data_IF_643214401960
#
_entry.id   IF_643214401960
#
_cell.length_a   1.000
_cell.length_b   1.000
_cell.length_c   1.000
_cell.angle_alpha   90.00
_cell.angle_beta   90.00
_cell.angle_gamma   90.00
#
_symmetry.space_group_name_H-M   'P 1'
#
loop_
_entity.id
_entity.type
_entity.pdbx_description
1 polymer ?
#
# COMPACT_ATOMS: atom_id res chain seq x y z
N UNK A 1 15.98 22.04 -13.23
CA UNK A 1 15.86 21.67 -12.85
C UNK A 1 14.41 20.45 -12.77
N UNK A 2 15.00 19.59 -12.40
CA UNK A 2 14.04 18.34 -12.67
C UNK A 2 12.46 17.95 -12.27
N UNK A 3 11.39 17.83 -13.37
CA UNK A 3 9.82 17.68 -12.86
C UNK A 3 9.84 16.47 -11.83
N UNK A 4 9.43 15.98 -10.45
CA UNK A 4 9.20 15.34 -9.84
C UNK A 4 8.56 13.85 -10.19
N UNK A 5 8.99 12.95 -10.11
CA UNK A 5 8.45 11.97 -10.82
C UNK A 5 7.88 10.87 -8.81
N UNK A 6 6.56 11.16 -9.10
CA UNK A 6 6.08 10.68 -7.85
C UNK A 6 5.11 8.88 -8.04
N UNK A 7 5.00 7.70 -7.66
CA UNK A 7 4.78 6.75 -8.56
C UNK A 7 3.53 6.44 -7.40
N UNK A 8 2.47 6.15 -7.76
CA UNK A 8 1.61 5.47 -7.29
C UNK A 8 1.37 3.52 -7.54
N UNK A 9 1.47 3.17 -6.04
CA UNK A 9 1.37 1.47 -6.13
C UNK A 9 0.11 1.33 -5.41
N UNK A 10 -0.78 0.42 -6.15
CA UNK A 10 -1.95 -0.42 -5.50
C UNK A 10 -1.42 -1.51 -4.66
N UNK A 11 -1.83 -1.85 -3.86
CA UNK A 11 -1.46 -3.40 -3.28
C UNK A 11 -2.45 -3.94 -3.15
N UNK A 12 -2.25 -5.56 -2.78
CA UNK A 12 -3.45 -6.27 -2.85
C UNK A 12 -4.39 -6.10 -4.18
N UNK A 13 -3.67 -6.03 -5.21
CA UNK A 13 -4.71 -6.35 -6.70
C UNK A 13 -5.11 -7.87 -6.70
N UNK A 14 -6.22 -7.88 -7.21
CA UNK A 14 -6.82 -9.33 -7.26
C UNK A 14 -6.01 -10.41 -7.39
N UNK A 15 -5.68 -11.17 -6.50
CA UNK A 15 -4.53 -12.36 -6.69
C UNK A 15 -2.89 -12.18 -6.50
N UNK A 16 -3.18 -11.09 -5.99
CA UNK A 16 -1.27 -10.51 -6.02
C UNK A 16 -1.06 -10.92 -4.38
N UNK A 17 0.15 -11.81 -4.81
CA UNK A 17 0.94 -11.92 -3.08
C UNK A 17 1.63 -11.26 -2.72
N UNK A 18 2.12 -11.41 -1.22
CA UNK A 18 2.98 -9.89 -0.64
C UNK A 18 4.41 -10.40 -1.71
N UNK A 19 5.21 -11.47 -2.28
CA UNK A 19 6.35 -11.49 -2.82
C UNK A 19 6.33 -10.59 -4.49
N UNK A 20 5.26 -10.44 -4.86
CA UNK A 20 4.60 -10.15 -6.11
C UNK A 20 5.09 -8.36 -5.38
N UNK A 21 4.03 -7.70 -4.29
CA UNK A 21 3.96 -7.35 -4.50
C UNK A 21 5.76 -5.86 -3.35
N UNK A 22 6.71 -6.70 -2.94
CA UNK A 22 8.23 -6.56 -2.58
C UNK A 22 8.52 -6.41 -4.11
N UNK A 23 8.44 -7.51 -4.86
CA UNK A 23 8.84 -7.02 -6.43
C UNK A 23 8.85 -5.76 -7.11
N UNK A 24 7.40 -4.79 -6.67
CA UNK A 24 7.26 -4.14 -7.27
C UNK A 24 8.27 -2.86 -6.97
N UNK A 25 8.17 -3.12 -5.39
CA UNK A 25 8.91 -2.13 -5.00
C UNK A 25 10.61 -2.26 -4.97
N UNK A 26 11.05 -3.52 -5.61
CA UNK A 26 12.40 -3.68 -6.08
C UNK A 26 12.74 -2.84 -7.43
N UNK A 27 11.68 -3.03 -8.02
CA UNK A 27 11.71 -2.55 -9.56
C UNK A 27 11.70 -0.79 -9.39
N UNK A 28 10.73 -0.53 -8.65
CA UNK A 28 11.19 0.95 -8.25
C UNK A 28 11.77 1.31 -7.80
N UNK A 29 12.99 0.86 -7.17
CA UNK A 29 14.17 1.31 -6.46
C UNK A 29 14.89 1.33 -7.56
N UNK A 30 14.78 0.92 -8.63
CA UNK A 30 15.70 0.75 -10.26
C UNK A 30 15.74 2.18 -10.87
N UNK A 31 14.44 2.84 -10.49
CA UNK A 31 14.32 3.73 -11.76
C UNK A 31 14.11 4.84 -10.43
N UNK A 32 14.78 6.03 -11.17
CA UNK A 32 14.79 7.36 -10.80
C UNK A 32 13.42 8.22 -10.25
N UNK A 33 13.04 7.54 -9.00
CA UNK A 33 11.60 8.24 -8.85
C UNK A 33 11.93 8.74 -7.65
N UNK A 34 11.19 9.96 -7.38
CA UNK A 34 11.27 10.91 -6.32
C UNK A 34 10.10 10.79 -4.84
N UNK A 35 8.92 10.20 -5.48
CA UNK A 35 8.28 9.88 -3.96
C UNK A 35 6.94 8.73 -4.65
N UNK A 36 6.98 8.67 -3.66
CA UNK A 36 5.75 6.94 -3.82
C UNK A 36 4.25 7.13 -2.91
N UNK A 37 3.45 7.30 -3.74
CA UNK A 37 1.26 6.79 -2.82
C UNK A 37 1.49 5.35 -2.92
N UNK A 38 1.79 4.65 -1.57
CA UNK A 38 1.09 3.20 -1.42
C UNK A 38 -0.37 3.34 -0.68
N UNK A 39 -0.67 2.26 -1.69
CA UNK A 39 -2.10 3.24 -1.80
C UNK A 39 -2.53 1.42 -1.40
N UNK A 40 -3.80 0.54 -0.61
CA UNK A 40 -5.00 -0.09 -0.88
C UNK A 40 -6.00 -0.07 -1.43
N UNK A 41 -6.09 -1.14 -2.73
CA UNK A 41 -6.89 -1.88 -3.39
C UNK A 41 -8.68 -1.15 -2.43
N UNK A 42 -9.05 -0.38 -3.44
CA UNK A 42 -11.05 -0.43 -2.85
C UNK A 42 -11.57 -0.69 -3.64
N UNK A 43 -12.58 -1.66 -3.22
CA UNK A 43 -13.81 -2.48 -3.75
C UNK A 43 -14.88 -1.13 -3.65
N UNK A 44 -15.20 0.02 -4.65
CA UNK A 44 -16.19 0.84 -4.46
C UNK A 44 -17.84 0.47 -5.74
N UNK A 45 -18.82 0.59 -4.81
CA UNK A 45 -20.10 0.64 -5.32
C UNK A 45 -20.13 0.93 -7.13
N UNK A 46 -20.62 0.60 -8.08
CA UNK A 46 -20.86 0.48 -9.21
C UNK A 46 -19.26 0.63 -9.93
N UNK A 47 -18.63 -0.25 -10.12
CA UNK A 47 -17.37 -0.06 -10.38
C UNK A 47 -17.20 -1.06 -11.17
N UNK A 48 -16.45 -2.07 -12.13
CA UNK A 48 -16.63 -3.31 -13.19
C UNK A 48 -15.69 -4.18 -11.79
N UNK A 49 -14.86 -3.51 -10.85
CA UNK A 49 -14.43 -4.45 -9.96
C UNK A 49 -15.31 -4.68 -8.77
N UNK A 50 -15.99 -3.83 -8.52
CA UNK A 50 -17.26 -4.38 -7.33
C UNK A 50 -17.90 -5.62 -8.34
N UNK A 51 -18.40 -5.66 -9.34
CA UNK A 51 -19.27 -6.70 -9.83
C UNK A 51 -18.43 -8.09 -10.10
N UNK A 52 -16.85 -7.83 -10.54
CA UNK A 52 -15.75 -8.86 -10.54
C UNK A 52 -15.82 -9.34 -8.65
N UNK A 53 -15.95 -8.79 -7.98
CA UNK A 53 -15.91 -9.32 -6.71
C UNK A 53 -17.11 -10.11 -6.55
N UNK A 54 -17.66 -9.36 -6.75
CA UNK A 54 -19.28 -10.37 -6.20
C UNK A 54 -19.51 -11.72 -6.78
N UNK A 55 -19.08 -11.59 -7.89
CA UNK A 55 -19.19 -12.90 -9.02
C UNK A 55 -17.91 -13.64 -8.08
N UNK A 56 -17.07 -13.46 -8.24
CA UNK A 56 -15.28 -14.34 -7.21
C UNK A 56 -14.80 -13.76 -6.92
N UNK A 57 -15.43 -14.03 -5.40
CA UNK A 57 -14.62 -12.85 -4.80
C UNK A 57 -12.66 -13.18 -4.28
N UNK A 58 -12.36 -12.48 -4.33
CA UNK A 58 -10.71 -12.72 -3.92
C UNK A 58 -10.31 -11.97 -2.44
N UNK A 59 -9.21 -12.52 -2.07
CA UNK A 59 -8.46 -11.82 -0.76
C UNK A 59 -8.36 -10.67 -0.76
N UNK A 60 -9.33 -9.81 0.52
CA UNK A 60 -9.24 -8.74 1.19
C UNK A 60 -8.10 -8.60 2.47
N UNK A 61 -7.31 -8.54 2.23
CA UNK A 61 -6.22 -8.06 3.49
C UNK A 61 -7.14 -7.60 4.73
N UNK A 62 -7.13 -8.08 6.53
CA UNK A 62 -7.57 -7.69 7.51
C UNK A 62 -6.42 -6.17 7.47
N UNK A 63 -6.73 -5.39 8.48
CA UNK A 63 -6.03 -4.19 8.87
C UNK A 63 -4.28 -4.70 9.21
N UNK A 64 -4.17 -5.67 10.11
CA UNK A 64 -2.80 -6.37 10.60
C UNK A 64 -2.22 -6.79 9.11
N UNK A 65 -2.76 -7.69 8.27
CA UNK A 65 -1.91 -8.36 7.34
C UNK A 65 -1.74 -6.73 6.37
N UNK A 66 -2.78 -5.80 6.17
CA UNK A 66 -1.81 -4.79 5.48
C UNK A 66 -0.77 -4.15 5.85
N UNK A 67 -0.87 -3.80 7.44
CA UNK A 67 -0.18 -3.15 7.86
C UNK A 67 1.34 -3.96 8.10
N UNK A 68 1.57 -5.16 8.41
CA UNK A 68 2.50 -6.07 7.93
C UNK A 68 3.31 -6.23 6.52
N UNK A 69 2.63 -5.91 5.88
CA UNK A 69 2.77 -5.51 4.42
C UNK A 69 3.28 -4.66 3.79
N UNK A 70 2.75 -3.10 4.15
CA UNK A 70 3.28 -1.92 4.45
C UNK A 70 5.00 -2.20 5.02
N UNK A 71 4.82 -2.23 6.15
CA UNK A 71 5.96 -2.62 6.94
C UNK A 71 7.26 -3.30 6.18
N UNK A 72 6.80 -3.98 5.27
CA UNK A 72 7.76 -5.03 4.38
C UNK A 72 8.26 -4.10 3.45
N UNK A 73 7.18 -2.99 2.96
CA UNK A 73 7.10 -2.50 1.62
C UNK A 73 8.30 -1.14 2.11
N UNK A 74 8.04 -0.69 3.39
CA UNK A 74 8.79 0.65 3.41
C UNK A 74 10.48 0.20 3.93
N UNK A 75 10.55 -1.39 4.30
CA UNK A 75 11.74 -1.80 4.74
C UNK A 75 12.51 -2.22 3.34
N UNK A 76 12.40 -2.36 2.52
CA UNK A 76 12.60 -2.85 1.06
C UNK A 76 12.88 -1.21 0.25
N UNK A 77 12.41 -0.81 0.69
CA UNK A 77 12.01 1.17 -0.37
C UNK A 77 13.12 1.80 0.16
N UNK A 78 14.07 2.09 -0.84
CA UNK A 78 14.82 3.14 -1.14
C UNK A 78 14.99 4.17 -0.52
N UNK A 79 16.11 4.35 0.63
CA UNK A 79 15.83 5.74 1.73
C UNK A 79 15.60 6.98 0.80
N UNK A 80 15.68 7.33 0.08
CA UNK A 80 16.09 9.08 -0.83
C UNK A 80 14.61 8.95 -1.54
N UNK A 81 13.73 7.92 -1.27
CA UNK A 81 12.17 7.97 -1.82
C UNK A 81 11.35 8.47 -0.77
N UNK A 82 10.44 9.73 -0.90
CA UNK A 82 9.67 10.40 0.01
C UNK A 82 8.35 9.40 0.21
N UNK A 83 7.96 9.21 0.99
CA UNK A 83 6.35 8.84 0.93
C UNK A 83 5.71 9.48 1.43
N UNK A 84 4.64 9.65 0.29
CA UNK A 84 3.64 10.87 0.29
C UNK A 84 2.35 9.87 1.02
N UNK A 85 1.95 9.18 1.15
CA UNK A 85 0.67 8.19 1.15
C UNK A 85 1.12 6.79 1.60
N UNK A 86 0.35 6.44 2.51
CA UNK A 86 0.31 5.22 3.12
C UNK A 86 -0.97 4.13 3.36
N UNK A 87 -1.86 5.02 2.94
CA UNK A 87 -3.40 4.51 2.95
C UNK A 87 -4.64 4.84 2.13
N UNK A 88 -5.09 4.65 1.50
CA UNK A 88 -6.08 4.70 0.23
C UNK A 88 -6.88 6.13 0.67
N UNK A 89 -7.31 6.46 -0.08
CA UNK A 89 -8.53 7.48 0.12
C UNK A 89 -9.70 8.00 -0.63
N UNK A 90 -10.45 7.06 -0.49
CA UNK A 90 -11.89 6.17 -1.17
C UNK A 90 -13.39 7.07 -0.44
N UNK A 91 -13.64 7.29 -1.78
CA UNK A 91 -15.20 8.01 -0.77
C UNK A 91 -16.41 6.73 0.28
N UNK A 92 -16.08 7.34 1.54
CA UNK A 92 -16.50 6.41 2.34
C UNK A 92 -18.15 5.66 2.01
N UNK A 93 -18.94 6.22 1.43
CA UNK A 93 -20.17 6.20 1.20
C UNK A 93 -20.30 4.94 0.36
N UNK A 94 -19.22 5.18 -0.64
CA UNK A 94 -18.77 3.79 -1.78
C UNK A 94 -18.26 2.88 -1.87
N UNK A 95 -17.52 2.81 -0.85
CA UNK A 95 -16.82 1.71 0.04
C UNK A 95 -17.34 0.26 0.53
N UNK A 96 -17.27 -0.39 -0.62
CA UNK A 96 -17.84 -2.17 -0.25
C UNK A 96 -16.94 -2.59 0.15
N UNK A 97 -15.65 -2.84 0.20
CA UNK A 97 -14.30 -3.49 0.95
C UNK A 97 -12.52 -2.75 0.70
N UNK A 98 -11.91 -3.09 1.39
CA UNK A 98 -12.12 -2.68 3.14
C UNK A 98 -12.68 -2.06 4.04
N UNK A 99 -13.59 -2.62 4.66
CA UNK A 99 -14.57 -1.52 5.48
C UNK A 99 -13.46 -0.73 6.78
N UNK A 100 -12.48 -1.59 6.62
CA UNK A 100 -11.98 -1.07 8.25
C UNK A 100 -10.45 0.00 7.79
N UNK A 101 -10.72 -0.11 6.18
CA UNK A 101 -10.06 1.90 5.55
C UNK A 101 -10.60 2.95 6.20
N UNK A 102 -11.90 2.81 6.18
CA UNK A 102 -12.64 4.04 6.37
C UNK A 102 -11.85 4.97 8.04
N UNK A 103 -11.45 3.90 8.45
CA UNK A 103 -11.14 4.63 9.88
C UNK A 103 -9.47 4.98 9.74
N UNK A 104 -8.98 6.14 8.62
CA UNK A 104 -8.21 6.40 8.55
C UNK A 104 -7.33 6.72 9.04
N UNK A 105 -7.55 7.63 10.19
CA UNK A 105 -6.38 8.09 11.43
C UNK A 105 -5.90 6.63 12.02
N UNK A 106 -7.02 5.85 12.35
CA UNK A 106 -6.59 4.82 13.19
C UNK A 106 -5.69 3.61 12.51
N UNK A 107 -5.76 3.72 11.17
CA UNK A 107 -5.27 2.73 10.30
C UNK A 107 -3.54 3.53 10.18
N UNK A 108 -3.42 5.05 10.23
CA UNK A 108 -1.76 5.29 10.55
C UNK A 108 -1.38 5.59 11.52
N UNK A 109 -1.87 5.38 12.73
CA UNK A 109 -1.28 5.05 14.12
C UNK A 109 -0.98 3.78 13.99
N UNK A 110 -1.66 2.77 13.69
CA UNK A 110 -1.65 1.62 13.66
C UNK A 110 -0.18 1.07 13.24
N UNK A 111 0.06 1.97 11.91
CA UNK A 111 1.53 1.85 10.68
C UNK A 111 2.32 1.94 11.86
N UNK A 112 2.05 3.29 12.28
CA UNK A 112 3.02 3.99 13.16
C UNK A 112 3.59 3.35 14.12
N UNK A 113 2.91 2.94 14.68
CA UNK A 113 3.35 2.05 16.22
C UNK A 113 3.52 0.44 16.04
N UNK A 114 3.46 -0.39 14.95
CA UNK A 114 3.83 -1.53 13.90
C UNK A 114 5.41 -1.12 13.73
N UNK A 115 5.33 -0.10 13.30
CA UNK A 115 7.62 0.54 12.48
C UNK A 115 7.89 0.59 13.75
N UNK A 116 7.72 1.21 14.63
CA UNK A 116 8.06 1.11 16.25
C UNK A 116 8.43 -0.25 16.85
N UNK A 117 7.22 -0.45 17.12
CA UNK A 117 7.15 -1.90 17.47
C UNK A 117 8.46 -3.30 17.33
N UNK A 118 8.38 -3.09 15.61
CA UNK A 118 9.32 -4.08 14.78
C UNK A 118 10.63 -3.69 14.66
N UNK A 119 10.67 -2.09 14.83
CA UNK A 119 12.05 -1.40 14.45
C UNK A 119 12.23 -1.41 12.77
N UNK A 120 11.59 -1.02 12.26
CA UNK A 120 11.45 -0.95 11.17
C UNK A 120 11.71 0.67 10.47
N UNK A 121 12.58 0.55 9.65
CA UNK A 121 12.91 1.95 9.13
C UNK A 121 12.84 1.75 7.18
N UNK A 122 12.77 2.74 6.88
CA UNK A 122 12.85 3.17 5.33
C UNK A 122 14.05 2.62 5.17
N UNK A 123 14.09 1.85 4.26
CA UNK A 123 16.06 1.10 3.48
C UNK A 123 16.51 0.60 4.45
N UNK A 124 15.81 -0.28 5.70
CA UNK A 124 16.22 -1.44 6.53
C UNK A 124 16.44 -2.68 5.90
N UNK A 125 16.46 -2.65 5.00
CA UNK A 125 16.12 -4.15 3.84
C UNK A 125 16.66 -3.68 2.58
N UNK A 126 17.12 -3.14 2.41
CA UNK A 126 17.51 -2.00 0.90
C UNK A 126 18.92 -2.05 1.11
N UNK A 127 19.68 -3.13 0.28
CA UNK A 127 21.35 -3.49 0.05
C UNK A 127 21.69 -2.84 -1.51
N UNK A 128 21.24 -1.99 -1.99
CA UNK A 128 21.18 -1.43 -3.41
C UNK A 128 21.90 -0.06 -3.70
#
# INVERSE_FOLDING_TARGET
>A
AGTQVITHVILFLPGETEAQMLKTIDYLNCNPIDGIKLQLLHILKGTDLARDYARSPFHIPDMDEYIRCIGNCIAHLRPDIVIHRLTGDGPKDLLIEPQWTGAKRTVLNHIHQYLKKQDIWQGKEYYG
#
